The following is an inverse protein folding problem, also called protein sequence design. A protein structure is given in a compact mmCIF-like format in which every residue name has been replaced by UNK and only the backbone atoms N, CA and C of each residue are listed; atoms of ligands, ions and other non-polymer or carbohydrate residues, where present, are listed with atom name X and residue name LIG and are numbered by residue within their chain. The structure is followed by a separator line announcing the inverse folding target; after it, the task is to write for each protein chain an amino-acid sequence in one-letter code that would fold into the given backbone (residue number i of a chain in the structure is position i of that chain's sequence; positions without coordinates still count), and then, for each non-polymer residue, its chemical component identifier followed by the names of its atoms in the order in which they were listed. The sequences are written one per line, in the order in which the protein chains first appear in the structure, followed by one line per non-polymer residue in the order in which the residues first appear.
data_IF_653312995464
#
_entry.id   IF_653312995464
#
_cell.length_a   1.000
_cell.length_b   1.000
_cell.length_c   1.000
_cell.angle_alpha   90.00
_cell.angle_beta   90.00
_cell.angle_gamma   90.00
#
_symmetry.space_group_name_H-M   'P 1'
#
loop_
_entity.id
_entity.type
_entity.pdbx_description
1 polymer ?
#
# COMPACT_ATOMS: atom_id res chain seq x y z
N UNK A 1 5.96 64.23 -71.70
CA UNK A 1 6.08 62.98 -71.77
C UNK A 1 4.73 62.32 -70.69
N UNK A 2 5.30 61.22 -70.10
CA UNK A 2 4.22 60.22 -68.77
C UNK A 2 5.01 59.39 -68.28
N UNK A 3 4.76 59.19 -66.67
CA UNK A 3 5.34 58.09 -66.02
C UNK A 3 4.52 57.35 -65.39
N UNK A 4 4.82 56.11 -65.47
CA UNK A 4 3.89 55.04 -64.56
C UNK A 4 4.42 54.30 -63.47
N UNK A 5 3.74 54.11 -62.10
CA UNK A 5 4.24 54.12 -60.82
C UNK A 5 3.51 52.49 -60.76
N UNK A 6 3.99 51.44 -60.03
CA UNK A 6 3.46 50.43 -59.13
C UNK A 6 3.36 50.32 -57.83
N UNK A 7 2.58 50.42 -57.10
CA UNK A 7 2.43 50.16 -55.70
C UNK A 7 1.78 49.48 -55.23
N UNK A 8 2.02 48.80 -54.15
CA UNK A 8 1.80 47.44 -53.56
C UNK A 8 1.34 47.28 -52.10
N UNK A 9 -0.13 47.25 -51.61
CA UNK A 9 -0.29 48.12 -50.50
C UNK A 9 -1.56 46.60 -50.19
N UNK A 10 -1.56 46.89 -48.09
CA UNK A 10 -2.60 46.24 -47.79
C UNK A 10 -3.66 46.92 -47.83
N UNK A 11 -5.07 45.87 -47.59
CA UNK A 11 -6.22 46.90 -47.44
C UNK A 11 -6.26 47.74 -46.47
N UNK A 12 -5.59 48.12 -45.64
CA UNK A 12 -5.63 49.05 -44.59
C UNK A 12 -4.69 49.93 -45.07
N UNK A 13 -3.67 49.58 -46.33
CA UNK A 13 -2.98 50.82 -46.95
C UNK A 13 -1.36 51.17 -46.42
N UNK A 14 -0.76 49.83 -45.76
CA UNK A 14 0.29 49.73 -45.65
C UNK A 14 1.01 49.69 -46.71
N UNK A 15 2.52 49.89 -46.81
CA UNK A 15 3.23 49.75 -48.16
C UNK A 15 4.06 48.53 -48.10
N UNK A 16 3.81 47.42 -49.06
CA UNK A 16 4.61 45.85 -48.94
C UNK A 16 6.03 45.86 -49.70
N UNK A 17 6.01 46.94 -50.47
CA UNK A 17 7.97 47.22 -51.43
C UNK A 17 7.58 48.51 -52.11
N UNK A 18 8.68 49.19 -52.15
CA UNK A 18 9.04 50.29 -52.63
C UNK A 18 8.65 50.49 -53.85
N UNK A 19 7.80 51.87 -53.98
CA UNK A 19 7.20 52.41 -55.19
C UNK A 19 7.91 52.12 -56.38
N UNK A 20 7.66 51.33 -57.68
CA UNK A 20 8.46 51.24 -58.62
C UNK A 20 8.01 51.89 -59.77
N UNK A 21 9.33 52.31 -60.80
CA UNK A 21 8.53 53.14 -61.96
C UNK A 21 8.66 51.82 -62.96
N UNK A 22 7.75 52.10 -63.99
CA UNK A 22 7.50 50.75 -64.89
C UNK A 22 8.06 51.67 -66.12
N UNK A 23 7.07 52.68 -65.95
CA UNK A 23 7.89 53.67 -67.51
C UNK A 23 8.06 55.14 -66.49
N UNK A 24 9.30 55.82 -66.85
CA UNK A 24 10.13 56.99 -66.43
C UNK A 24 9.85 58.29 -67.92
N UNK A 25 9.53 58.91 -67.89
CA UNK A 25 9.68 60.01 -68.69
C UNK A 25 9.47 59.67 -70.17
N UNK A 26 8.62 58.62 -70.73
CA UNK A 26 8.10 57.64 -71.83
C UNK A 26 7.01 58.91 -72.80
N UNK A 27 7.07 58.15 -73.84
CA UNK A 27 6.59 58.58 -74.72
C UNK A 27 4.94 58.41 -74.72
N UNK A 28 3.98 59.79 -74.79
CA UNK A 28 2.38 59.29 -74.61
C UNK A 28 2.53 58.68 -75.88
N UNK A 29 1.16 57.87 -75.15
CA UNK A 29 0.38 56.39 -76.41
C UNK A 29 1.77 55.44 -76.46
N UNK A 30 2.74 55.24 -75.74
CA UNK A 30 3.37 54.36 -76.00
C UNK A 30 2.83 53.48 -74.99
N UNK A 31 2.61 51.79 -74.77
CA UNK A 31 2.37 50.60 -74.16
C UNK A 31 3.13 50.63 -73.10
N UNK A 32 1.99 50.40 -71.73
CA UNK A 32 2.76 49.63 -70.93
C UNK A 32 2.13 48.72 -70.17
N UNK A 33 2.74 47.93 -69.98
CA UNK A 33 2.02 45.97 -68.82
C UNK A 33 2.82 46.44 -67.34
N UNK A 34 1.75 45.93 -66.40
CA UNK A 34 2.05 45.67 -64.91
C UNK A 34 1.91 44.29 -64.40
N UNK A 35 2.45 43.86 -63.63
CA UNK A 35 2.11 42.61 -63.05
C UNK A 35 2.11 43.00 -61.31
N UNK A 36 0.96 41.41 -61.19
CA UNK A 36 1.06 41.37 -59.34
C UNK A 36 2.55 40.78 -58.74
N UNK A 37 2.83 41.27 -57.52
CA UNK A 37 4.06 40.94 -56.76
C UNK A 37 3.71 39.98 -55.99
N UNK A 38 4.35 38.88 -55.69
CA UNK A 38 4.77 37.97 -55.07
C UNK A 38 5.10 38.28 -53.61
N UNK A 39 3.96 38.26 -52.29
CA UNK A 39 4.53 38.69 -50.96
C UNK A 39 4.32 37.35 -50.02
N UNK A 40 5.29 37.30 -49.48
CA UNK A 40 5.06 35.92 -48.48
C UNK A 40 4.39 36.58 -47.05
N UNK A 41 3.09 35.91 -47.02
CA UNK A 41 2.45 36.08 -45.78
C UNK A 41 0.76 36.98 -46.55
N UNK A 42 0.93 36.89 -47.89
CA UNK A 42 -0.21 37.99 -48.56
C UNK A 42 -0.88 36.96 -49.70
N UNK A 43 -1.68 37.32 -49.80
CA UNK A 43 -2.54 37.31 -51.36
C UNK A 43 -3.08 38.49 -52.12
N UNK A 44 -3.11 38.68 -53.47
CA UNK A 44 -3.86 39.76 -54.33
C UNK A 44 -4.97 39.53 -54.11
N UNK A 45 -5.99 40.70 -53.79
CA UNK A 45 -7.23 40.82 -53.90
C UNK A 45 -7.59 41.26 -55.09
N UNK A 46 -7.26 43.15 -55.37
CA UNK A 46 -7.85 43.65 -56.65
C UNK A 46 -7.07 44.67 -56.56
N UNK A 47 -7.20 45.41 -58.06
CA UNK A 47 -6.59 46.84 -58.48
C UNK A 47 -7.58 47.46 -57.90
N UNK A 48 -6.79 48.87 -57.29
CA UNK A 48 -7.61 50.30 -56.95
C UNK A 48 -8.15 50.82 -58.12
N UNK A 49 -9.27 50.80 -58.15
CA UNK A 49 -10.52 51.42 -59.01
C UNK A 49 -10.22 52.75 -59.19
N UNK A 50 -9.34 53.70 -58.40
CA UNK A 50 -9.08 55.32 -58.70
C UNK A 50 -7.76 55.19 -59.08
N UNK A 51 -7.00 53.94 -58.87
CA UNK A 51 -5.29 53.96 -60.28
C UNK A 51 -5.81 53.87 -61.47
N UNK A 52 -5.03 53.85 -62.13
CA UNK A 52 -4.35 53.48 -63.38
C UNK A 52 -4.68 52.07 -63.63
N UNK A 53 -5.15 51.86 -64.45
CA UNK A 53 -5.47 49.77 -64.67
C UNK A 53 -4.07 49.35 -65.34
N UNK A 54 -3.89 48.10 -64.55
CA UNK A 54 -2.88 47.04 -65.26
C UNK A 54 -2.23 47.14 -66.60
N UNK A 55 -2.40 47.52 -67.71
CA UNK A 55 -2.53 47.74 -68.45
C UNK A 55 -3.29 48.99 -69.35
N UNK A 56 -2.20 50.13 -70.49
CA UNK A 56 -2.90 50.73 -71.21
C UNK A 56 -1.35 51.36 -71.72
N UNK A 57 -1.95 52.45 -72.36
CA UNK A 57 -0.92 53.76 -73.24
C UNK A 57 -0.56 54.85 -71.92
N UNK A 58 0.82 55.38 -71.75
CA UNK A 58 1.10 56.23 -71.01
C UNK A 58 0.24 57.71 -71.93
N UNK A 59 -0.10 58.00 -70.99
CA UNK A 59 -0.51 59.98 -70.86
C UNK A 59 0.28 60.70 -70.13
N UNK A 60 -0.16 61.75 -70.43
CA UNK A 60 0.73 63.13 -69.95
C UNK A 60 1.07 62.71 -68.32
N UNK A 61 1.90 63.54 -68.22
CA UNK A 61 1.93 63.31 -66.39
C UNK A 61 2.29 62.26 -65.57
N UNK A 62 1.90 62.17 -64.38
CA UNK A 62 2.23 60.63 -63.68
C UNK A 62 0.77 60.04 -63.26
N UNK A 63 0.99 58.53 -63.40
CA UNK A 63 -0.03 57.85 -62.87
C UNK A 63 0.32 56.59 -62.16
N UNK A 64 -0.18 56.07 -61.61
CA UNK A 64 0.37 54.58 -60.24
C UNK A 64 -1.02 53.40 -60.58
N UNK A 65 -0.34 52.15 -60.83
CA UNK A 65 -1.08 50.98 -60.83
C UNK A 65 -0.99 50.86 -59.54
N UNK A 66 -2.08 50.53 -58.55
CA UNK A 66 -2.09 50.34 -57.00
C UNK A 66 -2.75 49.10 -57.02
N UNK A 67 -1.74 47.66 -56.56
CA UNK A 67 -2.33 46.40 -56.48
C UNK A 67 -2.28 46.30 -54.68
N UNK A 68 -4.17 45.81 -54.51
CA UNK A 68 -4.00 45.96 -53.24
C UNK A 68 -4.04 43.96 -52.65
N UNK A 69 -3.89 43.95 -51.42
CA UNK A 69 -3.39 42.73 -51.11
C UNK A 69 -4.18 42.79 -49.86
N UNK A 70 -4.37 41.16 -49.39
CA UNK A 70 -4.75 40.99 -47.69
C UNK A 70 -4.15 40.09 -47.20
N UNK A 71 -3.78 40.05 -45.80
CA UNK A 71 -2.40 39.20 -45.20
C UNK A 71 -3.30 37.57 -45.40
N UNK A 72 -2.74 36.83 -45.61
CA UNK A 72 -3.05 35.45 -45.14
C UNK A 72 -3.03 34.75 -43.75
N UNK A 73 -3.88 35.05 -42.92
CA UNK A 73 -3.91 34.69 -41.55
C UNK A 73 -3.94 33.25 -41.36
N UNK A 74 -2.79 32.81 -40.72
CA UNK A 74 -2.32 31.27 -40.66
C UNK A 74 -3.11 30.78 -39.43
N UNK A 75 -3.97 29.45 -39.40
CA UNK A 75 -4.76 29.15 -38.91
C UNK A 75 -3.81 28.83 -37.51
N UNK A 76 -4.31 29.87 -36.41
CA UNK A 76 -3.75 29.36 -34.89
C UNK A 76 -4.43 27.90 -34.05
N UNK A 77 -3.65 26.52 -34.47
CA UNK A 77 -3.60 25.60 -34.17
C UNK A 77 -4.01 25.93 -31.99
N UNK A 78 -5.27 25.67 -31.87
CA UNK A 78 -5.36 26.02 -30.83
C UNK A 78 -4.75 24.60 -29.89
N UNK A 79 -4.53 24.86 -28.63
CA UNK A 79 -3.78 24.04 -27.75
C UNK A 79 -3.87 23.99 -26.35
N UNK A 80 -3.90 23.33 -25.73
CA UNK A 80 -3.97 22.74 -24.00
C UNK A 80 -2.77 22.23 -23.37
N UNK A 81 -2.80 22.24 -21.89
CA UNK A 81 -2.31 21.65 -21.20
C UNK A 81 -3.02 20.36 -20.34
N UNK A 82 -2.92 19.33 -19.99
CA UNK A 82 -3.32 18.64 -18.87
C UNK A 82 -2.03 18.23 -17.74
N UNK A 83 -2.62 18.54 -16.75
CA UNK A 83 -1.64 18.48 -15.24
C UNK A 83 -2.67 17.48 -13.93
N UNK A 84 -1.58 17.15 -13.27
CA UNK A 84 -2.65 15.99 -12.58
C UNK A 84 -2.15 16.28 -11.16
N UNK A 85 -2.86 17.08 -10.29
CA UNK A 85 -2.90 17.59 -8.95
C UNK A 85 -2.98 16.36 -7.71
N UNK A 86 -2.19 16.13 -6.35
CA UNK A 86 -2.30 15.66 -5.58
C UNK A 86 -2.79 16.53 -4.06
N UNK A 87 -3.53 16.20 -3.79
CA UNK A 87 -4.30 17.46 -2.22
C UNK A 87 -4.87 16.08 -1.38
N UNK A 88 -4.65 16.63 -0.16
CA UNK A 88 -5.15 16.25 1.11
C UNK A 88 -6.94 16.14 1.25
N UNK A 89 -7.25 14.88 1.51
CA UNK A 89 -8.73 14.99 0.85
C UNK A 89 -9.84 16.41 1.95
N UNK A 90 -10.48 17.02 1.19
CA UNK A 90 -10.87 17.85 1.20
C UNK A 90 -10.26 19.42 1.60
N UNK A 91 -8.96 19.38 1.46
CA UNK A 91 -8.34 20.92 1.18
C UNK A 91 -7.50 20.90 -0.47
N UNK A 92 -7.06 22.08 -0.73
CA UNK A 92 -5.92 22.15 -1.69
C UNK A 92 -4.12 21.51 -1.30
N UNK A 93 -4.68 21.35 0.19
CA UNK A 93 -2.69 20.84 0.40
C UNK A 93 -2.25 19.86 -0.17
N UNK A 94 -1.02 20.14 -1.13
CA UNK A 94 -0.40 19.56 -2.10
C UNK A 94 0.36 18.01 -1.12
N UNK A 95 0.81 16.98 -1.96
CA UNK A 95 1.23 16.24 -1.41
C UNK A 95 2.29 15.66 -1.73
N UNK A 96 2.07 15.43 -3.34
CA UNK A 96 3.05 15.51 -4.47
C UNK A 96 3.16 16.66 -5.55
N UNK A 97 4.64 16.84 -6.08
CA UNK A 97 4.40 17.67 -7.41
C UNK A 97 3.55 17.62 -8.70
N UNK A 98 3.13 18.46 -8.82
CA UNK A 98 1.94 18.41 -10.47
C UNK A 98 2.73 17.40 -11.66
N UNK A 99 2.29 16.55 -12.05
CA UNK A 99 2.47 15.85 -12.77
C UNK A 99 1.74 16.20 -14.42
N UNK A 100 2.58 16.15 -15.22
CA UNK A 100 2.01 16.59 -16.45
C UNK A 100 1.44 15.50 -17.14
N UNK A 101 0.59 15.21 -17.69
CA UNK A 101 -0.42 14.32 -18.35
C UNK A 101 -0.25 14.56 -19.95
N UNK A 102 -0.50 15.92 -20.14
CA UNK A 102 -0.05 16.40 -21.07
C UNK A 102 0.77 17.79 -21.50
N UNK A 103 1.94 18.10 -22.40
CA UNK A 103 2.83 19.23 -22.64
C UNK A 103 1.59 20.57 -22.85
N UNK A 104 1.53 21.94 -22.80
CA UNK A 104 1.29 23.36 -23.17
C UNK A 104 0.62 23.40 -24.56
N UNK A 105 1.41 22.35 -25.56
CA UNK A 105 1.52 22.20 -26.80
C UNK A 105 0.66 21.50 -27.36
N UNK A 106 0.00 20.56 -26.89
CA UNK A 106 -1.28 19.47 -27.40
C UNK A 106 -1.93 20.11 -27.83
N UNK A 107 -2.45 19.74 -28.91
CA UNK A 107 -3.98 20.35 -29.74
C UNK A 107 -5.05 19.82 -28.69
N UNK A 108 -5.92 20.84 -29.23
CA UNK A 108 -7.44 20.54 -28.72
C UNK A 108 -8.12 18.98 -29.35
N UNK A 109 -9.01 19.08 -28.58
CA UNK A 109 -9.28 17.43 -29.29
C UNK A 109 -8.92 16.52 -28.73
N UNK A 110 -7.44 16.31 -28.81
CA UNK A 110 -6.72 15.13 -28.42
C UNK A 110 -6.70 14.33 -27.19
N UNK A 111 -6.98 13.05 -27.15
CA UNK A 111 -7.50 11.91 -26.03
C UNK A 111 -6.57 12.16 -24.85
N UNK A 112 -6.94 12.51 -23.97
CA UNK A 112 -6.20 12.12 -22.73
C UNK A 112 -6.28 11.26 -21.53
N UNK A 113 -5.94 10.07 -20.85
CA UNK A 113 -5.96 9.29 -19.89
C UNK A 113 -4.91 9.61 -18.44
N UNK A 114 -5.44 9.39 -17.49
CA UNK A 114 -4.15 9.31 -16.38
C UNK A 114 -4.90 8.13 -14.99
N UNK A 115 -4.36 7.70 -14.34
CA UNK A 115 -3.88 6.94 -13.35
C UNK A 115 -3.36 7.60 -12.34
N UNK A 116 -3.97 7.60 -11.15
CA UNK A 116 -2.52 8.04 -9.66
C UNK A 116 -2.28 6.74 -9.03
N UNK A 117 -0.95 6.99 -8.34
CA UNK A 117 -0.84 6.32 -7.73
C UNK A 117 -1.72 5.86 -6.49
N UNK A 118 -1.83 4.58 -6.13
CA UNK A 118 -2.50 4.09 -4.67
C UNK A 118 -2.61 4.58 -3.69
N UNK A 119 -1.38 4.99 -3.10
CA UNK A 119 -0.92 5.60 -2.08
C UNK A 119 0.61 6.59 -2.71
N UNK A 120 0.67 7.54 -1.79
CA UNK A 120 1.58 8.63 -1.75
C UNK A 120 2.46 8.63 -0.50
N UNK A 121 3.78 9.03 -0.32
CA UNK A 121 4.33 9.21 0.97
C UNK A 121 4.64 10.66 1.14
N UNK A 122 4.42 11.69 2.11
CA UNK A 122 5.18 12.82 1.78
C UNK A 122 5.69 12.81 3.58
N UNK A 123 6.75 13.63 3.95
CA UNK A 123 7.34 13.67 5.77
C UNK A 123 7.19 12.86 6.14
N UNK A 124 7.19 11.52 6.27
CA UNK A 124 7.04 10.31 6.82
C UNK A 124 5.79 9.70 6.62
N UNK A 125 4.72 10.36 6.80
CA UNK A 125 2.90 10.03 6.34
C UNK A 125 3.13 9.46 5.24
N UNK A 126 2.12 8.52 5.10
CA UNK A 126 1.69 7.77 4.09
C UNK A 126 0.52 8.17 4.12
N UNK A 127 -0.02 8.61 2.46
CA UNK A 127 -1.81 9.18 2.18
C UNK A 127 -2.18 7.95 0.91
N UNK A 128 -3.43 7.63 1.80
CA UNK A 128 -4.20 6.37 0.67
C UNK A 128 -5.02 7.36 -0.07
N UNK A 129 -5.25 6.85 -1.56
CA UNK A 129 -6.19 7.71 -2.62
C UNK A 129 -7.70 7.37 -2.28
N UNK A 130 -8.48 8.65 -2.30
CA UNK A 130 -9.90 8.90 -2.45
C UNK A 130 -10.63 8.76 -3.09
N UNK A 131 -10.08 9.37 -4.05
CA UNK A 131 -10.91 9.51 -5.28
C UNK A 131 -10.04 10.44 -6.36
N UNK A 132 -10.78 10.75 -7.67
CA UNK A 132 -10.60 12.35 -8.07
C UNK A 132 -11.52 13.24 -7.80
N UNK A 133 -11.25 14.08 -8.12
CA UNK A 133 -12.34 15.04 -7.48
C UNK A 133 -12.95 15.99 -8.49
N UNK A 134 -13.90 16.55 -8.49
CA UNK A 134 -15.18 16.94 -9.79
C UNK A 134 -16.16 18.21 -9.40
N UNK A 135 -15.03 18.92 -8.68
CA UNK A 135 -15.98 20.52 -8.35
C UNK A 135 -15.75 21.15 -9.37
N UNK A 136 -16.66 22.39 -9.62
CA UNK A 136 -16.62 23.07 -10.81
C UNK A 136 -15.00 23.68 -11.36
N UNK A 137 -14.23 23.07 -12.21
CA UNK A 137 -12.81 23.27 -12.97
C UNK A 137 -12.06 22.51 -12.45
N UNK A 138 -12.58 21.44 -12.00
CA UNK A 138 -11.45 20.23 -12.07
C UNK A 138 -11.64 19.38 -13.45
N UNK A 139 -10.61 18.95 -13.74
CA UNK A 139 -10.66 18.05 -15.08
C UNK A 139 -10.98 16.52 -14.94
N UNK A 140 -11.66 15.88 -15.77
CA UNK A 140 -11.76 14.51 -15.25
C UNK A 140 -10.60 13.23 -15.78
N UNK A 141 -10.47 12.80 -14.92
CA UNK A 141 -9.58 11.67 -15.19
C UNK A 141 -8.73 10.75 -16.52
N UNK A 142 -10.05 11.04 -17.26
CA UNK A 142 -10.02 10.41 -18.69
C UNK A 142 -10.81 11.85 -19.68
N UNK A 143 -10.62 12.11 -20.96
CA UNK A 143 -11.14 13.16 -21.33
C UNK A 143 -10.14 13.64 -22.81
N UNK A 144 -10.81 15.13 -23.14
CA UNK A 144 -10.00 15.48 -24.41
C UNK A 144 -9.51 16.84 -24.16
N UNK A 145 -8.30 17.36 -24.65
CA UNK A 145 -7.86 18.41 -24.61
C UNK A 145 -8.14 19.36 -24.81
N UNK A 146 -8.81 20.63 -24.47
CA UNK A 146 -9.77 21.62 -24.29
C UNK A 146 -8.60 22.94 -24.59
N UNK A 147 -8.77 24.32 -25.16
CA UNK A 147 -7.95 25.78 -24.97
C UNK A 147 -7.42 25.83 -23.62
N UNK A 148 -6.51 25.63 -23.27
CA UNK A 148 -6.05 26.26 -21.94
C UNK A 148 -5.25 25.12 -21.09
N UNK A 149 -5.28 25.37 -19.75
CA UNK A 149 -4.88 24.33 -18.94
C UNK A 149 -6.07 23.70 -18.14
N UNK A 150 -5.86 21.85 -17.89
CA UNK A 150 -6.75 21.30 -17.53
C UNK A 150 -6.26 21.06 -16.06
N UNK A 151 -6.60 20.74 -14.95
CA UNK A 151 -6.37 20.00 -14.00
C UNK A 151 -6.90 19.05 -13.10
N UNK A 152 -6.59 17.62 -13.38
CA UNK A 152 -6.81 16.31 -12.61
C UNK A 152 -6.83 16.65 -11.39
N UNK A 153 -7.82 16.77 -10.31
CA UNK A 153 -6.90 16.67 -8.93
C UNK A 153 -7.43 15.68 -8.49
N UNK A 154 -6.81 14.66 -7.42
CA UNK A 154 -6.99 13.76 -6.47
C UNK A 154 -7.06 13.95 -5.21
N UNK A 155 -7.94 13.33 -4.51
CA UNK A 155 -7.59 13.72 -3.12
C UNK A 155 -7.42 12.40 -2.54
N UNK A 156 -6.65 12.70 -1.14
CA UNK A 156 -6.02 11.44 -0.55
C UNK A 156 -6.40 11.93 0.94
N UNK A 157 -6.26 10.77 1.92
CA UNK A 157 -6.28 10.71 2.84
C UNK A 157 -5.33 9.78 3.99
N UNK A 158 -4.80 10.69 5.01
CA UNK A 158 -3.68 9.84 6.04
C UNK A 158 -4.12 8.75 6.42
N UNK A 159 -3.32 7.97 6.05
CA UNK A 159 -3.42 6.43 6.43
C UNK A 159 -2.74 6.40 8.01
N UNK A 160 -3.64 6.23 8.54
CA UNK A 160 -3.43 6.18 10.15
C UNK A 160 -3.18 4.98 10.33
N UNK A 161 -1.47 4.50 10.77
CA UNK A 161 -1.00 2.81 10.99
C UNK A 161 -1.35 2.77 12.40
N UNK A 162 -2.24 1.89 12.51
CA UNK A 162 -2.73 1.55 13.89
C UNK A 162 -1.38 0.71 14.60
N UNK A 163 -1.07 1.09 15.63
CA UNK A 163 0.07 0.93 16.26
C UNK A 163 0.18 -0.77 17.21
N UNK A 164 0.52 -1.50 16.18
CA UNK A 164 0.43 -3.24 16.52
C UNK A 164 1.45 -3.53 17.85
N UNK A 165 0.22 -3.43 18.90
CA UNK A 165 0.49 -3.46 20.10
C UNK A 165 0.88 -5.04 20.20
N UNK A 166 2.39 -5.40 20.59
CA UNK A 166 3.01 -6.60 20.32
C UNK A 166 2.51 -7.69 21.87
N UNK A 167 1.81 -9.16 21.27
CA UNK A 167 1.53 -9.45 22.58
C UNK A 167 2.03 -10.11 23.92
N UNK A 168 1.79 -9.66 24.74
CA UNK A 168 2.17 -9.41 26.24
C UNK A 168 2.16 -11.30 26.75
N UNK A 169 3.77 -11.19 26.90
CA UNK A 169 4.08 -12.33 26.86
C UNK A 169 4.28 -12.64 28.70
N UNK A 170 3.15 -13.02 29.17
CA UNK A 170 2.85 -13.55 30.60
C UNK A 170 4.09 -14.51 30.70
N UNK A 171 4.75 -13.85 31.90
CA UNK A 171 6.01 -14.56 32.49
C UNK A 171 5.05 -15.41 33.33
N UNK A 172 5.57 -16.97 33.41
CA UNK A 172 5.23 -17.80 34.16
C UNK A 172 5.81 -18.31 35.08
N UNK A 173 5.95 -19.05 35.84
CA UNK A 173 6.72 -19.75 37.22
C UNK A 173 6.30 -20.94 37.55
N UNK A 174 7.02 -21.90 37.61
CA UNK A 174 6.56 -23.47 38.68
C UNK A 174 7.16 -23.56 39.82
N UNK A 175 6.48 -24.09 40.42
CA UNK A 175 6.65 -25.12 41.58
C UNK A 175 6.75 -26.12 42.28
N UNK A 176 8.07 -26.55 42.64
CA UNK A 176 8.10 -27.91 42.61
C UNK A 176 8.59 -28.67 43.95
N UNK A 177 7.62 -29.45 44.56
CA UNK A 177 7.57 -30.31 45.98
C UNK A 177 8.90 -31.47 45.39
N UNK A 178 10.15 -31.33 46.25
CA UNK A 178 10.72 -32.42 46.42
C UNK A 178 10.98 -32.95 48.26
N UNK A 179 11.32 -34.28 48.13
CA UNK A 179 11.31 -35.20 49.35
C UNK A 179 12.59 -35.69 49.95
N UNK A 180 13.07 -35.66 50.91
CA UNK A 180 14.77 -35.79 51.28
C UNK A 180 14.49 -36.59 52.71
N UNK A 181 15.60 -37.47 52.83
CA UNK A 181 15.87 -37.98 54.34
C UNK A 181 16.70 -36.56 55.10
N UNK A 182 17.28 -36.76 56.04
CA UNK A 182 18.01 -35.99 57.15
C UNK A 182 19.13 -35.49 56.72
N UNK A 183 19.94 -36.70 55.80
CA UNK A 183 21.07 -36.53 54.60
C UNK A 183 21.08 -36.15 53.58
N UNK A 184 19.58 -35.76 52.82
CA UNK A 184 19.31 -35.16 51.54
C UNK A 184 19.36 -36.37 50.31
N UNK A 185 19.31 -37.61 50.81
CA UNK A 185 18.99 -38.71 49.56
C UNK A 185 17.00 -38.58 49.55
N UNK A 186 17.08 -38.15 48.26
CA UNK A 186 15.51 -38.33 47.52
C UNK A 186 14.70 -39.93 48.29
N UNK A 187 13.56 -39.09 48.46
CA UNK A 187 12.41 -40.53 49.41
C UNK A 187 11.03 -40.72 48.67
N UNK A 188 11.14 -39.93 47.43
CA UNK A 188 9.68 -40.17 46.67
C UNK A 188 9.85 -38.65 45.72
N UNK A 189 9.36 -39.29 44.61
CA UNK A 189 9.35 -38.48 43.42
C UNK A 189 8.87 -37.35 43.31
N UNK A 190 9.40 -36.01 42.89
CA UNK A 190 9.44 -34.84 43.13
C UNK A 190 7.34 -34.37 42.67
N UNK A 191 7.07 -33.57 43.55
CA UNK A 191 5.48 -33.24 42.39
C UNK A 191 5.64 -31.75 42.20
N UNK A 192 5.15 -31.75 41.25
CA UNK A 192 4.28 -30.39 40.60
C UNK A 192 3.34 -29.79 41.95
N UNK A 193 3.18 -28.26 42.15
CA UNK A 193 2.40 -28.06 43.03
C UNK A 193 1.58 -27.22 41.96
N UNK A 194 2.69 -26.35 41.22
CA UNK A 194 1.63 -25.22 40.00
C UNK A 194 2.84 -25.26 39.15
N UNK A 195 2.13 -25.57 37.85
CA UNK A 195 3.31 -26.04 36.51
C UNK A 195 2.85 -24.46 35.89
N UNK A 196 2.02 -23.63 35.54
CA UNK A 196 2.20 -22.68 35.04
C UNK A 196 1.48 -21.37 35.42
N UNK A 197 2.33 -21.31 36.67
CA UNK A 197 1.59 -20.01 37.67
C UNK A 197 2.00 -18.66 37.17
N UNK A 198 1.16 -17.75 36.86
CA UNK A 198 1.38 -16.69 36.62
C UNK A 198 1.92 -15.81 37.61
N UNK A 199 3.14 -15.30 37.59
CA UNK A 199 4.28 -14.76 38.25
C UNK A 199 3.57 -13.14 39.11
N UNK A 200 3.54 -13.32 40.62
CA UNK A 200 3.22 -12.69 41.76
C UNK A 200 1.74 -13.45 41.96
N UNK A 201 1.76 -14.69 41.38
CA UNK A 201 0.79 -15.27 42.10
C UNK A 201 0.73 -15.84 42.98
N UNK A 202 0.00 -16.69 44.52
CA UNK A 202 0.20 -17.16 45.63
C UNK A 202 0.30 -18.84 45.34
N UNK A 203 1.16 -19.72 45.79
CA UNK A 203 1.21 -20.95 46.21
C UNK A 203 1.30 -21.65 47.36
N UNK A 204 0.72 -22.56 47.65
CA UNK A 204 0.71 -23.04 49.26
C UNK A 204 0.98 -24.78 49.36
N UNK A 205 2.15 -25.12 49.04
CA UNK A 205 2.06 -26.90 49.11
C UNK A 205 1.89 -27.65 50.40
N UNK A 206 1.18 -26.93 50.93
CA UNK A 206 0.75 -27.90 51.86
C UNK A 206 -0.03 -29.25 52.31
N UNK A 207 -0.54 -29.58 50.67
CA UNK A 207 -1.11 -30.35 50.85
C UNK A 207 -0.77 -31.48 50.46
N UNK A 208 0.68 -31.01 49.10
CA UNK A 208 2.06 -32.08 48.70
C UNK A 208 3.06 -32.15 50.41
N UNK A 209 2.61 -32.50 51.58
CA UNK A 209 3.09 -32.38 52.23
C UNK A 209 2.54 -33.87 53.16
N UNK A 210 3.02 -34.99 52.62
CA UNK A 210 2.51 -36.25 53.66
C UNK A 210 3.44 -36.71 55.00
N UNK A 211 2.67 -36.85 56.28
CA UNK A 211 3.26 -37.15 57.20
C UNK A 211 4.31 -38.25 57.17
N UNK A 212 3.33 -39.05 56.71
CA UNK A 212 4.42 -40.47 56.10
C UNK A 212 5.02 -40.93 54.83
N UNK A 213 6.46 -40.92 54.90
CA UNK A 213 6.46 -41.64 53.32
C UNK A 213 6.96 -43.16 53.70
N UNK A 214 6.93 -43.76 52.79
CA UNK A 214 7.45 -45.32 52.94
C UNK A 214 8.63 -45.67 51.47
N UNK A 215 9.39 -45.84 51.87
CA UNK A 215 10.44 -45.97 50.81
C UNK A 215 11.61 -47.24 50.87
N UNK A 216 11.86 -47.79 49.73
CA UNK A 216 12.80 -49.22 50.24
C UNK A 216 12.05 -49.87 51.21
N UNK A 217 10.86 -49.80 51.49
CA UNK A 217 10.23 -51.15 52.76
C UNK A 217 10.98 -50.39 54.20
N UNK A 218 11.37 -48.72 53.78
CA UNK A 218 11.28 -48.12 55.58
C UNK A 218 10.25 -47.27 55.30
N UNK A 219 9.68 -46.80 56.83
CA UNK A 219 9.36 -45.49 57.07
C UNK A 219 10.25 -44.37 57.64
N UNK A 220 9.60 -43.30 56.91
CA UNK A 220 10.01 -41.78 56.99
C UNK A 220 9.05 -40.43 57.23
N UNK A 221 9.34 -40.32 58.96
CA UNK A 221 8.23 -39.40 59.02
C UNK A 221 9.08 -37.83 58.84
N UNK A 222 8.07 -36.94 58.85
CA UNK A 222 8.06 -35.40 58.19
C UNK A 222 8.98 -35.01 59.60
N UNK A 223 9.90 -34.13 59.72
CA UNK A 223 10.33 -33.28 60.60
C UNK A 223 9.85 -32.10 60.49
N UNK A 224 8.66 -31.94 61.56
CA UNK A 224 8.13 -30.81 61.44
C UNK A 224 8.74 -29.39 62.17
N UNK A 225 9.78 -29.71 62.63
CA UNK A 225 10.73 -28.73 63.12
C UNK A 225 11.88 -28.14 61.54
N UNK A 226 11.20 -28.52 60.64
CA UNK A 226 12.28 -28.32 59.17
C UNK A 226 11.19 -28.01 58.02
N UNK A 227 9.88 -27.83 58.72
CA UNK A 227 9.51 -27.37 57.44
C UNK A 227 10.13 -25.67 56.57
N UNK A 228 10.08 -26.22 55.61
CA UNK A 228 10.76 -25.02 54.73
C UNK A 228 10.12 -23.59 54.89
N UNK A 229 10.42 -22.53 54.99
CA UNK A 229 9.93 -21.05 54.72
C UNK A 229 9.11 -20.70 53.62
N UNK A 230 9.41 -21.29 52.41
CA UNK A 230 9.25 -21.05 51.27
C UNK A 230 7.86 -22.15 51.00
N UNK A 231 7.47 -22.75 51.69
CA UNK A 231 6.44 -23.59 51.70
C UNK A 231 4.92 -22.88 51.35
N UNK A 232 4.98 -21.79 51.63
CA UNK A 232 3.87 -21.04 50.91
C UNK A 232 4.97 -19.95 50.64
N UNK A 233 4.16 -18.91 49.43
CA UNK A 233 4.65 -18.01 48.97
C UNK A 233 4.08 -17.30 47.60
N UNK A 234 5.09 -16.72 46.81
CA UNK A 234 4.43 -16.05 45.72
C UNK A 234 5.21 -16.67 44.35
N UNK A 235 4.62 -16.90 43.14
CA UNK A 235 5.02 -17.99 42.11
C UNK A 235 6.44 -16.56 41.35
N UNK A 236 7.54 -17.28 41.05
CA UNK A 236 8.49 -15.71 40.35
C UNK A 236 9.09 -17.17 39.43
N UNK A 237 9.48 -15.79 38.41
CA UNK A 237 9.80 -16.73 36.90
C UNK A 237 11.02 -17.79 37.05
N UNK A 238 10.05 -18.69 36.02
CA UNK A 238 11.14 -20.04 36.53
C UNK A 238 10.76 -21.00 37.70
N UNK A 239 11.86 -21.82 37.80
CA UNK A 239 11.51 -22.97 38.61
C UNK A 239 11.72 -22.26 40.11
N UNK A 240 10.61 -22.59 40.89
CA UNK A 240 10.72 -22.58 42.39
C UNK A 240 10.64 -23.96 43.08
N UNK A 241 11.77 -24.06 43.66
CA UNK A 241 12.07 -25.70 44.90
C UNK A 241 11.71 -25.41 46.19
N UNK A 242 10.60 -26.32 46.45
CA UNK A 242 10.09 -26.34 48.08
C UNK A 242 10.51 -27.63 48.30
N UNK A 243 10.91 -27.96 49.50
CA UNK A 243 11.75 -29.57 49.95
C UNK A 243 11.67 -29.87 51.31
N UNK A 244 10.72 -30.80 51.89
CA UNK A 244 10.20 -31.27 52.82
C UNK A 244 11.61 -32.20 53.34
N UNK A 245 12.29 -32.14 54.53
CA UNK A 245 13.15 -33.05 55.51
C UNK A 245 12.00 -34.11 55.85
N UNK A 246 12.62 -35.50 56.24
CA UNK A 246 12.10 -36.86 56.63
C UNK A 246 13.09 -37.59 57.14
N UNK A 247 12.69 -37.46 58.76
CA UNK A 247 13.73 -38.74 59.86
C UNK A 247 13.11 -39.82 58.87
N UNK A 248 14.17 -41.28 59.00
CA UNK A 248 13.84 -42.47 58.96
C UNK A 248 13.29 -43.08 60.64
N UNK A 249 12.14 -43.67 60.88
CA UNK A 249 11.50 -43.82 61.45
C UNK A 249 12.51 -45.10 62.16
N UNK A 250 13.32 -45.23 62.96
CA UNK A 250 14.05 -46.63 63.69
C UNK A 250 13.19 -47.37 64.26
N UNK A 251 13.43 -48.71 63.54
CA UNK A 251 12.74 -50.06 64.07
C UNK A 251 13.23 -49.88 65.59
N UNK A 252 12.56 -49.85 66.95
CA UNK A 252 12.97 -50.44 67.95
C UNK A 252 12.76 -51.77 67.83
N UNK A 253 14.00 -52.60 68.41
CA UNK A 253 14.10 -53.95 67.74
C UNK A 253 12.29 -54.79 69.01
N UNK A 254 12.28 -54.96 68.24
CA UNK A 254 10.25 -55.20 68.32
C UNK A 254 10.22 -57.29 68.69
N UNK A 255 10.25 -57.35 70.16
CA UNK A 255 10.55 -58.90 70.35
C UNK A 255 9.73 -59.61 69.91
N UNK A 256 10.15 -60.95 69.37
CA UNK A 256 8.66 -61.40 67.99
C UNK A 256 8.15 -62.04 69.33
N UNK A 257 6.97 -61.71 69.13
CA UNK A 257 5.76 -62.08 69.50
C UNK A 257 4.74 -63.58 68.56
N UNK A 258 5.28 -64.42 69.14
CA UNK A 258 4.73 -65.78 68.49
C UNK A 258 3.21 -65.75 67.72
N UNK A 259 2.76 -65.86 66.12
CA UNK A 259 1.88 -65.93 65.68
C UNK A 259 0.39 -65.91 66.34
N UNK A 260 -0.76 -66.01 66.19
CA UNK A 260 -1.35 -66.50 66.77
C UNK A 260 -2.88 -66.36 65.50
N UNK A 261 -3.64 -67.27 65.37
CA UNK A 261 -4.64 -67.31 64.39
C UNK A 261 -6.10 -67.69 64.66
N UNK A 262 -7.17 -67.97 63.98
CA UNK A 262 -7.85 -67.29 63.49
C UNK A 262 -9.22 -66.94 64.11
N UNK A 263 -9.96 -65.66 63.88
CA UNK A 263 -11.15 -65.87 64.02
C UNK A 263 -12.27 -65.53 63.09
N UNK A 264 -13.11 -66.44 62.75
CA UNK A 264 -14.37 -66.36 61.32
C UNK A 264 -14.89 -64.99 61.55
N UNK A 265 -15.37 -64.92 59.84
CA UNK A 265 -15.94 -63.34 60.03
C UNK A 265 -17.82 -63.56 60.73
N UNK A 266 -17.87 -62.08 61.00
CA UNK A 266 -19.69 -61.94 61.16
C UNK A 266 -20.36 -60.78 59.39
N UNK A 267 -21.59 -61.45 59.58
CA UNK A 267 -22.24 -60.77 57.89
C UNK A 267 -23.06 -59.99 58.72
N UNK A 268 -23.26 -58.70 57.23
CA UNK A 268 -24.47 -58.25 57.19
C UNK A 268 -25.66 -58.53 57.69
N UNK A 269 -26.87 -57.24 57.93
CA UNK A 269 -27.56 -56.82 56.41
C UNK A 269 -27.56 -55.44 56.33
N UNK A 270 -28.19 -55.11 55.20
CA UNK A 270 -28.14 -53.63 54.26
C UNK A 270 -29.82 -52.93 55.12
N UNK A 271 -30.08 -51.58 54.32
CA UNK A 271 -30.49 -50.98 53.09
C UNK A 271 -30.70 -50.06 53.35
N UNK A 272 -31.17 -49.02 52.04
CA UNK A 272 -30.95 -47.75 51.50
C UNK A 272 -31.96 -46.92 52.32
N UNK A 273 -32.22 -45.83 52.22
CA UNK A 273 -32.66 -44.78 51.13
C UNK A 273 -32.32 -43.25 51.30
N UNK A 274 -32.37 -42.34 50.64
CA UNK A 274 -31.68 -42.46 49.07
C UNK A 274 -31.10 -40.50 48.59
N UNK A 275 -31.11 -39.70 47.76
CA UNK A 275 -31.87 -39.73 46.85
C UNK A 275 -31.04 -38.93 45.84
N UNK A 276 -31.40 -39.62 44.55
CA UNK A 276 -31.34 -38.87 42.79
C UNK A 276 -31.07 -37.32 42.93
N UNK A 277 -30.42 -36.35 41.99
CA UNK A 277 -29.60 -36.99 40.91
C UNK A 277 -28.85 -36.00 40.07
N UNK A 278 -27.77 -36.23 39.05
CA UNK A 278 -27.94 -35.39 37.92
C UNK A 278 -28.10 -36.40 36.23
N UNK A 279 -28.27 -35.19 35.47
CA UNK A 279 -28.90 -36.00 34.61
C UNK A 279 -27.85 -36.24 32.74
N UNK A 280 -27.84 -37.51 32.54
CA UNK A 280 -27.29 -38.11 31.08
C UNK A 280 -27.21 -37.16 29.92
N UNK A 281 -25.98 -36.92 29.14
CA UNK A 281 -26.13 -37.00 27.39
C UNK A 281 -24.76 -37.30 27.08
N UNK A 282 -24.05 -37.96 26.17
CA UNK A 282 -23.08 -38.55 25.79
C UNK A 282 -22.29 -38.03 24.64
N UNK A 283 -21.32 -38.40 24.03
CA UNK A 283 -20.58 -38.22 22.79
C UNK A 283 -19.71 -39.63 22.51
N UNK A 284 -19.72 -40.01 21.45
CA UNK A 284 -18.80 -41.38 21.30
C UNK A 284 -16.95 -40.64 21.22
N UNK A 285 -16.39 -41.97 21.01
CA UNK A 285 -15.24 -41.59 20.67
C UNK A 285 -14.78 -41.46 18.53
N UNK A 286 -14.84 -40.47 17.84
CA UNK A 286 -14.53 -40.82 16.57
C UNK A 286 -12.92 -40.69 16.06
N UNK A 287 -12.70 -42.42 15.04
CA UNK A 287 -11.85 -42.38 14.57
C UNK A 287 -11.46 -41.56 13.71
N UNK A 288 -10.02 -40.49 13.31
CA UNK A 288 -9.93 -40.14 12.35
C UNK A 288 -8.66 -40.12 11.82
N UNK A 289 -7.95 -40.88 11.02
CA UNK A 289 -7.25 -41.18 10.38
C UNK A 289 -6.41 -39.96 9.32
N UNK A 290 -5.46 -39.00 9.21
CA UNK A 290 -4.89 -38.70 8.23
C UNK A 290 -3.67 -38.50 7.46
N UNK A 291 -3.97 -39.97 6.85
CA UNK A 291 -2.81 -39.68 5.92
C UNK A 291 -3.03 -39.60 4.79
N UNK A 292 -2.33 -38.24 4.04
CA UNK A 292 -2.31 -37.78 2.04
C UNK A 292 -1.29 -36.92 2.22
N UNK A 293 -0.65 -37.78 1.17
CA UNK A 293 0.95 -37.75 0.62
C UNK A 293 0.20 -37.04 -0.95
N UNK A 294 0.03 -35.80 -1.36
CA UNK A 294 -0.06 -35.80 -2.80
C UNK A 294 1.06 -34.43 -2.98
N UNK A 295 2.45 -34.50 -3.40
CA UNK A 295 2.51 -34.81 -5.25
C UNK A 295 2.90 -33.75 -5.75
N UNK A 296 3.95 -33.27 -5.79
CA UNK A 296 4.67 -32.03 -6.48
C UNK A 296 4.63 -32.81 -8.02
N UNK A 297 3.61 -32.20 -8.58
CA UNK A 297 3.13 -31.88 -9.85
C UNK A 297 4.13 -30.58 -10.94
N UNK A 298 5.30 -31.34 -11.10
CA UNK A 298 5.88 -30.41 -11.56
C UNK A 298 5.76 -29.81 -13.17
N UNK A 299 5.08 -29.17 -13.26
CA UNK A 299 4.72 -28.47 -14.93
C UNK A 299 5.59 -27.84 -15.63
N UNK A 300 6.60 -28.79 -16.40
CA UNK A 300 7.33 -28.04 -17.52
C UNK A 300 6.90 -27.25 -18.38
N UNK A 301 7.04 -26.33 -18.91
CA UNK A 301 6.71 -25.65 -20.33
C UNK A 301 7.64 -25.11 -21.25
N UNK A 302 8.57 -25.99 -21.91
CA UNK A 302 9.44 -25.36 -22.80
C UNK A 302 9.06 -25.12 -24.04
N UNK A 303 9.47 -23.61 -24.03
CA UNK A 303 8.34 -22.55 -25.31
C UNK A 303 9.31 -22.19 -25.76
N UNK A 304 10.02 -22.12 -26.51
CA UNK A 304 11.24 -21.75 -27.55
C UNK A 304 10.46 -20.41 -28.77
N UNK A 305 10.12 -19.90 -28.91
CA UNK A 305 9.99 -18.98 -30.08
C UNK A 305 10.98 -17.47 -30.44
N UNK A 306 11.71 -17.91 -31.38
CA UNK A 306 12.93 -17.03 -31.61
C UNK A 306 12.32 -16.42 -33.05
N UNK A 307 11.76 -15.02 -33.16
CA UNK A 307 11.44 -14.22 -34.21
C UNK A 307 12.58 -13.43 -34.81
N UNK A 308 13.55 -14.19 -35.32
CA UNK A 308 14.28 -13.28 -36.03
C UNK A 308 13.85 -12.40 -37.53
N UNK A 309 12.99 -11.48 -37.16
CA UNK A 309 12.64 -10.52 -38.17
C UNK A 309 13.89 -9.86 -39.08
N UNK A 310 14.28 -9.73 -40.33
CA UNK A 310 15.51 -9.29 -40.88
C UNK A 310 15.35 -7.65 -40.93
N UNK A 311 16.55 -6.98 -40.54
CA UNK A 311 16.84 -6.09 -41.46
C UNK A 311 17.53 -6.03 -42.90
N UNK A 312 15.99 -5.44 -43.57
CA UNK A 312 16.82 -5.01 -45.10
C UNK A 312 16.93 -3.73 -44.64
N UNK A 313 18.56 -3.14 -45.92
CA UNK A 313 18.65 -1.58 -46.06
C UNK A 313 17.73 -1.84 -47.46
N UNK A 314 17.29 -0.29 -47.79
CA UNK A 314 16.73 -0.07 -49.28
C UNK A 314 16.67 1.54 -48.95
N UNK A 315 16.96 2.56 -49.53
CA UNK A 315 17.97 2.82 -50.55
C UNK A 315 18.60 4.01 -50.14
#
# INVERSE_FOLDING_TARGET
TGSVLVRHITDKGEVLADTTDVVRDGEVGSTYETSVGNFEGYTFVKVDEKGATPTGEVEEGEKTVVYIYTKVETPVVKTGSVVARYVIEGTEDEIADDKSVKPTDTPVDEPYGDTPPATITKDGKTYELVRTRTNEGDAPSNGTVVEGEQTITYEYKEKVETPVVPPVVEKQGKVIVHYVDEKGNVIKTPVVDTENGTVGGDYDTSDNRPKVIVFNGKRYILVESRIPNNSKGKVVEGETHVTYVYKQENEEPTTPTTPNQPTTPSTTPVTETAKVTPKTSAILPETGESTSALALVGLALLGTVAVASRRRKAK
#
